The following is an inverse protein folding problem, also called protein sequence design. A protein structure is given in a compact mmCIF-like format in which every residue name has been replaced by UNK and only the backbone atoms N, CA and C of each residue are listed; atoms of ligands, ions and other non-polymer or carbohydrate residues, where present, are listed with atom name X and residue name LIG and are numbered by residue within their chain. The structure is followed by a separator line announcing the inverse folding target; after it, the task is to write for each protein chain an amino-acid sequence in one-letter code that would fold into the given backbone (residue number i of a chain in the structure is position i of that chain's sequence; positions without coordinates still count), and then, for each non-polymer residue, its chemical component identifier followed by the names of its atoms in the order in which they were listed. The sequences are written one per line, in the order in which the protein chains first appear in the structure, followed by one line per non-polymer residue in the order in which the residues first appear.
data_IF_865064502297
#
_entry.id   IF_865064502297
#
_cell.length_a   1.000
_cell.length_b   1.000
_cell.length_c   1.000
_cell.angle_alpha   90.00
_cell.angle_beta   90.00
_cell.angle_gamma   90.00
#
_symmetry.space_group_name_H-M   'P 1'
#
loop_
_entity.id
_entity.type
_entity.pdbx_description
1 polymer ?
#
# COMPACT_ATOMS: atom_id res chain seq x y z
N UNK A 1 -10.51 -12.79 14.98
CA UNK A 1 -10.13 -11.56 15.04
C UNK A 1 -8.44 -11.05 14.78
N UNK A 2 -8.48 -9.85 14.03
CA UNK A 2 -7.59 -9.69 13.26
C UNK A 2 -6.44 -9.23 14.31
N UNK A 3 -5.02 -9.26 14.12
CA UNK A 3 -4.25 -9.09 15.18
C UNK A 3 -4.13 -7.30 15.04
N UNK A 4 -3.43 -6.84 16.43
CA UNK A 4 -2.92 -5.42 16.25
C UNK A 4 -2.24 -5.38 15.07
N UNK A 5 -1.14 -5.81 14.12
CA UNK A 5 -0.78 -5.68 13.32
C UNK A 5 -1.23 -5.86 11.96
N UNK A 6 -2.19 -6.79 12.08
CA UNK A 6 -3.20 -6.26 10.77
C UNK A 6 -3.68 -5.23 10.65
N UNK A 7 -4.49 -4.66 11.71
CA UNK A 7 -5.24 -3.33 11.87
C UNK A 7 -4.45 -2.83 11.47
N UNK A 8 -3.24 -2.34 12.13
CA UNK A 8 -2.29 -1.14 11.74
C UNK A 8 -2.33 -1.05 10.17
N UNK A 9 -1.63 -2.58 9.66
CA UNK A 9 -1.21 -2.57 8.13
C UNK A 9 -2.00 -1.98 7.78
N UNK A 10 -4.17 -2.34 7.56
CA UNK A 10 -5.00 -2.35 6.76
C UNK A 10 -5.37 -0.85 6.97
N UNK A 11 -5.28 -0.36 8.24
CA UNK A 11 -5.27 1.51 8.20
C UNK A 11 -4.62 1.88 7.66
N UNK A 12 -3.01 1.97 7.37
CA UNK A 12 -1.70 1.96 6.65
C UNK A 12 -2.70 2.03 4.72
N UNK A 13 -2.88 0.75 4.26
CA UNK A 13 -3.16 0.55 2.79
C UNK A 13 -4.28 1.62 2.70
N UNK A 14 -5.35 1.99 3.41
CA UNK A 14 -6.49 2.38 3.47
C UNK A 14 -6.12 4.36 3.24
N UNK A 15 -5.20 4.40 4.33
CA UNK A 15 -4.59 6.08 4.03
C UNK A 15 -3.75 6.26 2.64
N UNK A 16 -3.19 5.48 1.96
CA UNK A 16 -1.95 4.99 1.06
C UNK A 16 -3.13 5.29 -0.40
N UNK A 17 -4.02 4.69 -0.09
CA UNK A 17 -4.90 4.61 -1.34
C UNK A 17 -5.99 5.63 -1.27
N UNK A 18 -6.55 6.16 0.21
CA UNK A 18 -6.71 7.68 -0.13
C UNK A 18 -6.51 9.02 -0.51
N UNK A 19 -4.85 8.63 -0.36
CA UNK A 19 -3.78 9.91 -0.52
C UNK A 19 -3.43 9.40 -2.14
N UNK A 20 -3.38 8.50 -2.80
CA UNK A 20 -2.73 7.80 -4.24
C UNK A 20 -4.15 8.59 -5.16
N UNK A 21 -5.81 8.07 -4.74
CA UNK A 21 -6.44 8.43 -5.39
C UNK A 21 -6.89 10.04 -5.51
N UNK A 22 -6.16 10.51 -4.27
CA UNK A 22 -6.69 11.98 -3.94
C UNK A 22 -5.80 12.63 -5.42
N UNK A 23 -4.67 12.49 -5.70
CA UNK A 23 -3.68 13.08 -6.52
C UNK A 23 -3.82 12.26 -7.94
N UNK A 24 -5.05 11.49 -8.11
CA UNK A 24 -5.70 11.45 -9.50
C UNK A 24 -5.28 9.99 -10.20
N UNK A 25 -4.48 9.09 -9.32
CA UNK A 25 -4.07 8.18 -9.61
C UNK A 25 -5.71 7.22 -9.14
N UNK A 26 -5.51 6.28 -10.39
CA UNK A 26 -6.73 5.02 -10.57
C UNK A 26 -6.56 3.86 -9.79
N UNK A 27 -7.23 3.05 -8.97
CA UNK A 27 -7.00 1.62 -8.25
C UNK A 27 -7.60 0.78 -9.41
N UNK A 28 -6.51 -0.29 -9.82
CA UNK A 28 -6.88 -1.04 -10.84
C UNK A 28 -6.95 -2.16 -9.39
N UNK A 29 -6.37 -2.46 -8.34
CA UNK A 29 -6.29 -4.20 -7.96
C UNK A 29 -5.78 -3.55 -6.35
N UNK A 30 -6.46 -4.23 -5.25
CA UNK A 30 -5.83 -4.02 -3.82
C UNK A 30 -5.55 -5.87 -3.38
N UNK A 31 -4.83 -6.16 -2.78
CA UNK A 31 -4.24 -7.38 -2.00
C UNK A 31 -3.99 -8.38 -3.24
N UNK A 32 -2.92 -8.13 -3.95
CA UNK A 32 -3.12 -9.07 -5.37
C UNK A 32 -2.29 -9.86 -5.02
N UNK A 33 -2.78 -11.22 -5.17
CA UNK A 33 -1.90 -12.31 -4.47
C UNK A 33 -1.40 -12.91 -5.66
N UNK A 34 -0.61 -13.40 -6.07
CA UNK A 34 -0.20 -14.82 -7.40
C UNK A 34 0.85 -15.77 -6.89
N UNK A 35 1.19 -16.27 -7.52
CA UNK A 35 2.30 -17.85 -7.29
C UNK A 35 4.09 -17.46 -7.08
N UNK A 36 4.15 -15.88 -7.63
CA UNK A 36 5.08 -15.28 -7.23
C UNK A 36 5.34 -14.62 -6.01
N UNK A 37 4.02 -13.66 -5.17
CA UNK A 37 4.14 -13.33 -4.10
C UNK A 37 3.06 -12.31 -3.95
N UNK A 38 2.95 -11.42 -3.56
CA UNK A 38 1.47 -10.38 -3.27
C UNK A 38 2.08 -8.85 -2.96
N UNK A 39 1.40 -8.27 -3.89
CA UNK A 39 1.32 -6.49 -3.92
C UNK A 39 -0.09 -5.70 -2.81
N UNK A 40 0.13 -4.91 -2.29
CA UNK A 40 -1.15 -4.34 -1.56
C UNK A 40 -1.43 -3.68 -2.18
N UNK A 41 -1.05 -2.57 -3.34
CA UNK A 41 -2.01 -1.98 -4.15
C UNK A 41 -1.36 -1.80 -5.42
N UNK A 42 -2.06 -1.59 -6.69
CA UNK A 42 -1.62 -1.51 -8.27
C UNK A 42 -2.81 -0.23 -8.35
N UNK A 43 -1.90 0.82 -8.68
CA UNK A 43 -2.53 2.06 -9.56
C UNK A 43 -2.46 2.08 -10.91
N UNK A 44 -2.93 3.21 -11.60
CA UNK A 44 -2.96 3.40 -12.94
C UNK A 44 -2.99 5.15 -12.67
N UNK A 45 -2.21 5.73 -13.11
CA UNK A 45 -0.94 6.93 -13.30
C UNK A 45 -0.86 7.41 -14.42
N UNK A 46 -2.19 8.01 -15.42
CA UNK A 46 -2.13 7.74 -16.63
C UNK A 46 -1.80 6.79 -17.85
N UNK A 47 -1.26 6.69 -17.69
CA UNK A 47 -0.58 5.56 -19.26
C UNK A 47 0.46 4.34 -17.87
N UNK A 48 0.58 4.87 -16.66
CA UNK A 48 1.97 4.35 -16.14
C UNK A 48 1.06 3.27 -14.84
N UNK A 49 1.04 1.82 -14.89
CA UNK A 49 1.37 1.07 -14.41
C UNK A 49 2.19 1.25 -12.62
N UNK A 50 1.32 1.38 -11.59
CA UNK A 50 1.97 1.68 -10.11
C UNK A 50 1.95 0.92 -9.12
N UNK A 51 3.29 -0.32 -8.67
CA UNK A 51 3.05 -1.07 -7.90
C UNK A 51 3.08 -0.17 -6.28
N UNK A 52 2.61 -0.74 -5.30
CA UNK A 52 2.47 0.05 -4.04
C UNK A 52 2.67 -1.05 -2.90
N UNK A 53 3.70 -1.20 -2.16
CA UNK A 53 4.10 -1.95 -0.61
C UNK A 53 3.72 -1.04 0.02
N UNK A 54 2.63 -1.42 1.45
CA UNK A 54 2.53 0.03 2.13
C UNK A 54 3.09 -0.96 3.64
N UNK A 55 4.29 0.15 4.33
CA UNK A 55 5.12 -0.14 5.71
C UNK A 55 4.41 0.36 6.62
N UNK A 56 3.43 -0.15 7.15
CA UNK A 56 2.99 0.60 8.44
C UNK A 56 4.01 0.07 9.74
N UNK A 57 4.47 1.36 10.71
CA UNK A 57 5.37 0.82 11.39
C UNK A 57 4.36 1.92 12.64
N UNK A 58 4.63 0.70 14.22
CA UNK A 58 4.33 1.27 15.59
C UNK A 58 4.79 2.26 15.94
N UNK A 59 6.11 2.77 15.52
CA UNK A 59 7.14 3.89 16.42
C UNK A 59 8.16 4.23 15.05
N UNK A 60 8.15 5.75 16.17
CA UNK A 60 8.89 6.63 14.91
C UNK A 60 10.61 6.76 14.85
N UNK A 61 10.61 5.46 14.95
CA UNK A 61 12.36 5.17 14.60
C UNK A 61 12.24 5.28 12.33
N UNK A 62 12.84 6.56 12.38
CA UNK A 62 12.91 7.01 11.11
C UNK A 62 13.60 6.07 9.87
N UNK A 63 13.71 5.23 9.18
CA UNK A 63 14.71 4.24 8.64
C UNK A 63 14.02 4.13 7.22
N UNK A 64 14.91 5.36 6.14
CA UNK A 64 14.91 5.91 5.18
C UNK A 64 14.01 4.32 4.07
N UNK A 65 12.99 5.37 3.20
CA UNK A 65 12.44 4.08 2.00
C UNK A 65 13.82 4.29 1.21
N UNK A 66 15.05 3.92 1.26
CA UNK A 66 15.97 3.36 0.33
C UNK A 66 17.14 2.49 0.74
N UNK A 67 16.91 1.17 0.66
CA UNK A 67 17.72 0.35 -0.11
C UNK A 67 17.43 -1.01 -1.10
#
# INVERSE_FOLDING_TARGET
MPSPRQVLGHAGEESALRLLCSVGQQLVQRNYSCRMGEIDLILLDGDTLVFVEVRSRAGGAYGGAAA
#
